data_IF_928110470521
#
_entry.id   IF_928110470521
#
_cell.length_a   1.000
_cell.length_b   1.000
_cell.length_c   1.000
_cell.angle_alpha   90.00
_cell.angle_beta   90.00
_cell.angle_gamma   90.00
#
_symmetry.space_group_name_H-M   'P 1'
#
loop_
_entity.id
_entity.type
_entity.pdbx_description
1 polymer ?
#
# COMPACT_ATOMS: atom_id res chain seq x y z
N UNK A 1 -0.54 -45.21 60.31
CA UNK A 1 -1.41 -44.10 59.05
C UNK A 1 -0.36 -43.22 58.45
N UNK A 2 0.26 -42.86 57.06
CA UNK A 2 1.14 -42.59 56.52
C UNK A 2 -0.33 -41.47 55.68
N UNK A 3 0.48 -40.24 56.01
CA UNK A 3 -0.03 -39.30 55.21
C UNK A 3 0.76 -39.02 53.57
N UNK A 4 -0.29 -38.80 52.82
CA UNK A 4 0.80 -38.74 51.26
C UNK A 4 0.67 -37.58 51.08
N UNK A 5 1.20 -36.60 50.95
CA UNK A 5 1.24 -35.28 50.77
C UNK A 5 1.41 -34.97 49.11
N UNK A 6 0.32 -35.12 48.42
CA UNK A 6 0.19 -34.40 46.49
C UNK A 6 0.57 -33.10 46.59
N UNK A 7 2.10 -32.82 46.50
CA UNK A 7 2.97 -31.78 45.72
C UNK A 7 1.84 -31.14 44.03
N UNK A 8 0.85 -30.22 44.58
CA UNK A 8 0.13 -29.95 42.92
C UNK A 8 0.93 -28.94 42.54
N UNK A 9 1.83 -29.21 41.27
CA UNK A 9 2.78 -28.47 41.15
C UNK A 9 1.51 -27.87 39.35
N UNK A 10 1.15 -26.69 39.90
CA UNK A 10 0.45 -25.95 38.90
C UNK A 10 1.81 -25.21 37.83
N UNK A 11 1.98 -25.41 36.65
CA UNK A 11 2.72 -25.19 35.73
C UNK A 11 1.93 -24.06 35.37
N UNK A 12 2.14 -22.63 35.92
CA UNK A 12 1.99 -21.57 35.32
C UNK A 12 2.52 -21.39 33.95
N UNK A 13 2.00 -21.69 32.79
CA UNK A 13 2.34 -21.20 31.33
C UNK A 13 2.32 -19.70 31.10
N UNK A 14 3.42 -18.97 31.30
CA UNK A 14 3.14 -17.58 30.82
C UNK A 14 3.28 -17.44 29.34
N UNK A 15 1.93 -17.41 28.96
CA UNK A 15 2.07 -17.22 27.42
C UNK A 15 2.66 -15.84 27.19
N UNK A 16 3.60 -15.61 27.23
CA UNK A 16 4.48 -14.08 26.60
C UNK A 16 3.39 -13.70 25.59
N UNK A 17 2.65 -12.58 25.54
CA UNK A 17 2.47 -11.60 24.48
C UNK A 17 3.37 -11.29 23.57
N UNK A 18 3.70 -11.29 22.37
CA UNK A 18 4.64 -10.59 22.42
C UNK A 18 3.70 -9.99 21.29
N UNK A 19 4.14 -8.05 21.88
CA UNK A 19 3.41 -7.38 20.81
C UNK A 19 4.28 -7.38 19.58
N UNK A 20 3.36 -7.40 18.52
CA UNK A 20 4.09 -6.82 17.39
C UNK A 20 3.94 -5.50 16.78
N UNK A 21 4.69 -4.72 16.57
CA UNK A 21 4.84 -3.34 15.91
C UNK A 21 4.40 -4.06 14.43
N UNK A 22 3.32 -2.37 14.07
CA UNK A 22 3.06 -2.13 12.83
C UNK A 22 3.06 -1.11 12.10
N UNK A 23 4.01 -0.90 10.94
CA UNK A 23 4.21 0.08 10.31
C UNK A 23 3.06 0.81 9.14
N UNK A 24 2.33 1.23 9.56
CA UNK A 24 1.67 1.53 7.96
C UNK A 24 2.43 2.67 7.56
N UNK A 25 2.38 2.29 6.23
CA UNK A 25 2.59 3.48 5.12
C UNK A 25 1.71 3.95 4.47
N UNK A 26 1.33 4.93 3.74
CA UNK A 26 0.47 5.22 2.90
C UNK A 26 0.81 7.06 2.11
N UNK A 27 -0.06 6.98 1.12
CA UNK A 27 -0.03 7.62 0.29
C UNK A 27 -1.50 7.79 -0.91
N UNK A 28 -1.59 9.16 -1.51
CA UNK A 28 -2.91 9.53 -1.83
C UNK A 28 -2.42 10.57 -3.23
N UNK A 29 -3.09 10.77 -3.63
CA UNK A 29 -3.34 11.86 -5.05
C UNK A 29 -1.76 11.92 -5.23
N UNK A 30 -1.15 10.95 -5.90
CA UNK A 30 0.53 10.60 -6.70
C UNK A 30 0.13 11.46 -8.44
N UNK A 31 -0.70 10.96 -8.72
CA UNK A 31 -1.45 12.12 -9.84
C UNK A 31 -0.27 11.85 -11.25
N UNK A 32 0.18 10.62 -11.20
CA UNK A 32 1.36 9.85 -12.22
C UNK A 32 2.58 10.95 -11.88
N UNK A 33 3.05 11.61 -10.93
CA UNK A 33 4.02 11.94 -10.72
C UNK A 33 5.52 10.81 -10.74
N UNK A 34 5.71 10.94 -11.82
CA UNK A 34 6.97 9.66 -11.57
C UNK A 34 8.18 10.31 -11.45
N UNK A 35 8.57 11.64 -12.15
CA UNK A 35 10.29 12.28 -11.95
C UNK A 35 9.58 12.84 -10.57
N UNK A 36 10.77 13.21 -10.30
CA UNK A 36 10.62 14.54 -8.95
C UNK A 36 10.48 16.00 -9.14
N UNK A 37 10.16 16.63 -8.71
CA UNK A 37 9.80 18.06 -9.21
C UNK A 37 10.99 18.89 -9.51
N UNK A 38 10.56 19.86 -10.67
CA UNK A 38 11.74 20.17 -11.66
C UNK A 38 12.22 21.63 -11.16
N UNK A 39 11.15 22.13 -10.10
CA UNK A 39 11.56 23.25 -9.75
C UNK A 39 10.81 23.91 -8.71
N UNK A 40 10.82 25.10 -8.08
CA UNK A 40 10.41 25.73 -6.52
C UNK A 40 11.36 25.32 -5.41
N UNK A 41 10.27 25.23 -4.54
CA UNK A 41 11.22 25.01 -3.17
C UNK A 41 11.60 23.76 -3.24
N UNK A 42 11.04 22.50 -3.69
CA UNK A 42 10.83 21.42 -3.92
C UNK A 42 11.27 20.46 -4.72
N UNK A 43 12.43 21.02 -5.79
CA UNK A 43 13.07 20.93 -6.90
C UNK A 43 13.95 19.75 -6.17
N UNK A 44 14.00 18.64 -7.29
CA UNK A 44 14.10 17.53 -6.94
C UNK A 44 14.08 16.59 -5.68
N UNK A 45 13.48 16.90 -5.44
CA UNK A 45 12.15 15.90 -4.25
C UNK A 45 11.21 15.03 -4.78
N UNK A 46 10.73 14.15 -4.08
CA UNK A 46 9.68 13.28 -4.70
C UNK A 46 9.69 12.43 -5.76
N UNK A 47 9.14 12.01 -6.39
CA UNK A 47 9.09 10.93 -7.74
C UNK A 47 9.22 9.46 -6.85
N UNK A 48 9.14 8.47 -7.94
CA UNK A 48 8.97 7.01 -7.20
C UNK A 48 9.72 6.46 -6.92
N UNK A 49 11.11 6.54 -7.58
CA UNK A 49 12.28 5.98 -7.37
C UNK A 49 12.51 6.64 -6.02
N UNK A 50 12.75 7.77 -5.42
CA UNK A 50 12.69 8.41 -4.40
C UNK A 50 12.00 7.57 -2.74
N UNK A 51 10.50 7.78 -3.31
CA UNK A 51 9.92 7.33 -2.62
C UNK A 51 9.59 5.33 -2.39
N UNK A 52 10.25 4.54 -3.46
CA UNK A 52 10.69 3.54 -3.51
C UNK A 52 11.57 3.40 -3.02
N UNK A 53 12.78 4.27 -2.68
CA UNK A 53 13.96 3.89 -1.60
C UNK A 53 13.39 4.21 -0.45
N UNK A 54 12.37 5.03 0.09
CA UNK A 54 11.96 5.17 1.63
C UNK A 54 11.54 4.04 1.75
N UNK A 55 10.44 3.56 1.28
CA UNK A 55 9.61 2.50 1.59
C UNK A 55 10.62 0.95 1.53
N UNK A 56 11.54 1.12 0.91
CA UNK A 56 12.27 -0.38 0.76
C UNK A 56 13.00 -0.09 2.01
N UNK A 57 13.60 1.15 2.72
CA UNK A 57 14.49 1.40 3.68
C UNK A 57 13.68 1.26 5.20
N UNK A 58 12.33 1.25 5.24
CA UNK A 58 11.60 1.11 6.61
C UNK A 58 10.82 -0.37 6.28
N UNK A 59 11.03 -1.05 5.12
CA UNK A 59 10.92 -2.67 4.85
C UNK A 59 12.01 -3.31 5.99
N UNK A 60 13.35 -2.63 5.07
CA UNK A 60 14.43 -3.23 6.12
C UNK A 60 14.68 -2.69 7.60
N UNK A 61 14.55 -1.76 7.86
CA UNK A 61 14.37 -1.41 9.17
C UNK A 61 13.28 -2.19 10.24
N UNK A 62 12.08 -2.29 9.83
CA UNK A 62 10.78 -2.45 11.01
C UNK A 62 10.71 -3.71 10.27
N UNK A 63 11.27 -4.64 9.06
CA UNK A 63 11.08 -5.93 8.92
C UNK A 63 9.68 -5.80 7.72
N UNK A 64 10.16 -6.42 6.44
CA UNK A 64 8.56 -6.23 5.47
C UNK A 64 7.31 -6.99 6.30
N UNK A 65 7.62 -7.41 6.73
CA UNK A 65 6.22 -8.68 7.05
C UNK A 65 5.16 -7.98 8.62
N UNK A 66 6.36 -6.68 8.59
CA UNK A 66 5.67 -5.28 9.73
C UNK A 66 5.39 -4.20 8.85
N UNK A 67 5.14 -4.17 7.73
CA UNK A 67 5.14 -2.86 6.96
C UNK A 67 4.05 -3.10 6.35
N UNK A 68 2.69 -2.25 6.29
CA UNK A 68 1.62 -2.11 5.60
C UNK A 68 1.68 -0.92 4.25
N UNK A 69 1.72 -0.69 3.46
CA UNK A 69 1.61 -0.04 2.49
C UNK A 69 0.49 0.43 1.75
N UNK A 70 -0.08 1.32 1.58
CA UNK A 70 -1.52 1.46 1.18
C UNK A 70 -1.65 3.04 0.40
N UNK A 71 -2.54 2.56 -0.84
CA UNK A 71 -2.91 4.04 -1.56
C UNK A 71 -4.12 4.26 -1.72
N UNK A 72 -4.61 5.65 -0.93
CA UNK A 72 -5.25 6.12 -1.05
C UNK A 72 -6.44 6.75 -1.87
N UNK A 73 -6.03 6.34 -3.32
CA UNK A 73 -6.57 6.72 -4.32
C UNK A 73 -6.22 7.71 -5.12
N UNK A 74 -6.21 8.63 -6.45
CA UNK A 74 -5.77 9.65 -7.70
C UNK A 74 -4.15 9.33 -7.75
N UNK A 75 -3.67 7.95 -7.46
CA UNK A 75 -2.60 7.79 -9.00
C UNK A 75 -2.52 8.06 -10.05
N UNK A 76 -3.43 7.64 -10.38
CA UNK A 76 -3.86 8.64 -12.29
C UNK A 76 -3.66 9.99 -12.53
N UNK A 77 -3.86 10.41 -13.60
CA UNK A 77 -4.00 11.33 -13.79
C UNK A 77 -3.21 12.43 -13.21
N UNK A 78 -2.47 13.43 -14.25
CA UNK A 78 -1.84 15.04 -13.84
C UNK A 78 -0.53 15.10 -14.46
N UNK A 79 0.13 13.96 -14.97
CA UNK A 79 0.98 14.47 -15.90
C UNK A 79 1.12 14.00 -17.40
N UNK A 80 1.88 14.05 -18.20
CA UNK A 80 1.83 13.43 -19.65
C UNK A 80 2.42 11.85 -19.36
N UNK A 81 2.84 11.48 -18.54
CA UNK A 81 3.05 9.61 -18.04
C UNK A 81 1.95 9.11 -18.27
N UNK A 82 0.22 10.09 -17.48
CA UNK A 82 -0.55 9.33 -17.73
C UNK A 82 -1.09 9.20 -18.86
N UNK A 83 -1.16 10.34 -19.83
CA UNK A 83 -1.92 11.07 -21.11
C UNK A 83 -0.76 10.02 -22.23
N UNK A 84 0.06 9.75 -22.06
CA UNK A 84 1.26 9.03 -23.24
C UNK A 84 1.00 8.09 -23.20
N UNK A 85 1.06 6.97 -21.49
CA UNK A 85 1.02 5.91 -21.40
C UNK A 85 -0.33 4.72 -21.41
N UNK A 86 -1.75 5.68 -21.07
CA UNK A 86 -2.85 5.42 -20.91
C UNK A 86 -3.21 4.62 -19.49
N UNK A 87 -2.71 5.47 -18.87
CA UNK A 87 -2.19 5.00 -17.31
C UNK A 87 -1.59 3.54 -16.50
N UNK A 88 -0.94 2.85 -17.85
CA UNK A 88 -0.29 1.75 -17.33
C UNK A 88 0.94 1.95 -16.89
N UNK A 89 1.76 3.31 -16.37
CA UNK A 89 2.95 3.38 -15.67
C UNK A 89 2.20 3.65 -14.16
N UNK A 90 1.31 3.98 -13.83
CA UNK A 90 1.16 3.89 -12.52
C UNK A 90 0.59 2.80 -11.92
N UNK A 91 -0.15 1.63 -13.14
CA UNK A 91 -0.09 0.07 -12.52
C UNK A 91 1.04 -0.53 -12.85
N UNK A 92 2.08 -0.45 -13.08
CA UNK A 92 3.20 -0.97 -12.99
C UNK A 92 4.22 -0.56 -11.72
N UNK A 93 3.62 0.92 -11.27
CA UNK A 93 4.57 1.51 -10.45
C UNK A 93 3.49 0.87 -8.97
N UNK A 94 2.30 1.09 -8.87
CA UNK A 94 1.52 0.09 -7.72
C UNK A 94 2.54 -1.63 -7.48
N UNK A 95 2.20 -2.42 -9.02
CA UNK A 95 3.24 -3.36 -8.44
C UNK A 95 4.19 -3.50 -8.59
N UNK A 96 5.29 -2.68 -8.82
CA UNK A 96 6.86 -2.74 -8.26
C UNK A 96 6.86 -2.67 -7.15
N UNK A 97 6.14 -1.54 -6.75
CA UNK A 97 6.54 -1.37 -5.32
C UNK A 97 5.90 -1.93 -4.24
N UNK A 98 4.93 -3.00 -4.35
CA UNK A 98 4.09 -4.04 -4.21
C UNK A 98 3.51 -3.26 -3.06
N UNK A 99 2.32 -2.61 -3.21
CA UNK A 99 1.51 -2.11 -1.88
C UNK A 99 0.62 -3.48 -1.89
N UNK A 100 0.09 -3.36 -0.43
CA UNK A 100 -1.08 -4.39 0.24
C UNK A 100 -2.28 -4.17 -0.31
N UNK A 101 -2.54 -2.83 -0.39
CA UNK A 101 -4.16 -2.45 -0.91
C UNK A 101 -4.15 -0.76 -1.63
N UNK A 102 -4.69 -0.56 -2.67
CA UNK A 102 -4.99 0.17 -3.20
C UNK A 102 -7.04 0.92 -2.89
N UNK A 103 -7.20 1.97 -2.98
CA UNK A 103 -8.47 2.79 -2.99
C UNK A 103 -8.36 2.89 -4.58
N UNK A 104 -9.82 3.47 -4.91
CA UNK A 104 -9.85 4.44 -5.90
C UNK A 104 -10.05 5.55 -5.53
N UNK A 105 -9.87 6.83 -6.17
CA UNK A 105 -10.20 7.89 -6.29
C UNK A 105 -11.31 8.31 -7.26
N UNK A 106 -11.66 9.83 -7.19
CA UNK A 106 -12.12 10.49 -8.45
C UNK A 106 -11.73 10.12 -9.70
N UNK A 107 -10.30 10.19 -9.85
CA UNK A 107 -9.55 10.75 -11.08
C UNK A 107 -8.82 8.90 -12.01
N UNK A 108 -9.26 7.90 -11.50
CA UNK A 108 -9.28 6.56 -11.68
C UNK A 108 -10.43 6.50 -12.50
N UNK A 109 -11.04 7.47 -12.59
CA UNK A 109 -12.44 7.20 -13.22
C UNK A 109 -12.62 8.36 -15.16
N UNK A 110 -11.72 9.29 -14.91
CA UNK A 110 -12.15 10.23 -15.95
C UNK A 110 -11.68 9.29 -17.12
N UNK A 111 -10.67 8.27 -17.61
CA UNK A 111 -11.12 8.03 -19.19
C UNK A 111 -12.18 7.13 -19.32
N UNK A 112 -13.25 7.06 -17.83
CA UNK A 112 -14.42 6.12 -17.78
C UNK A 112 -14.04 4.98 -17.72
N UNK A 113 -15.40 4.27 -17.28
CA UNK A 113 -15.46 2.79 -16.61
C UNK A 113 -14.68 1.29 -17.14
N UNK A 114 -14.42 1.27 -18.52
CA UNK A 114 -13.94 0.49 -19.38
C UNK A 114 -12.43 0.15 -19.30
N UNK A 115 -12.13 1.68 -19.76
CA UNK A 115 -10.73 1.89 -19.22
C UNK A 115 -9.81 1.28 -17.72
N UNK A 116 -10.96 2.01 -16.70
CA UNK A 116 -10.47 1.72 -15.21
C UNK A 116 -10.29 0.18 -15.37
N UNK A 117 -11.52 -0.53 -15.66
CA UNK A 117 -11.72 -2.01 -15.71
C UNK A 117 -10.35 -2.77 -16.16
N UNK A 118 -9.99 -2.12 -17.32
CA UNK A 118 -8.66 -2.64 -18.35
C UNK A 118 -7.49 -2.34 -17.70
N UNK A 119 -6.99 -1.21 -16.39
CA UNK A 119 -6.23 -1.23 -15.84
C UNK A 119 -5.69 -1.74 -14.46
N UNK A 120 -7.21 -2.05 -14.10
CA UNK A 120 -7.37 -2.62 -12.62
C UNK A 120 -6.93 -4.13 -13.44
N UNK A 121 -7.48 -4.87 -14.11
CA UNK A 121 -6.72 -6.35 -14.21
C UNK A 121 -5.73 -6.72 -14.78
N UNK A 122 -4.87 -5.97 -14.48
CA UNK A 122 -3.39 -5.60 -14.62
C UNK A 122 -2.46 -5.74 -13.46
N UNK A 123 -3.75 -5.14 -12.34
CA UNK A 123 -3.13 -4.92 -11.02
C UNK A 123 -3.06 -6.07 -9.92
N UNK A 124 -1.79 -6.17 -9.35
CA UNK A 124 -1.04 -7.07 -9.08
C UNK A 124 -1.49 -7.18 -7.08
N UNK A 125 -2.35 -6.10 -6.97
CA UNK A 125 -2.66 -5.62 -6.06
C UNK A 125 -4.25 -5.63 -5.49
N UNK A 126 -4.52 -6.02 -4.42
CA UNK A 126 -6.03 -5.62 -4.16
C UNK A 126 -6.79 -4.33 -3.97
N UNK A 127 -7.66 -4.49 -4.48
CA UNK A 127 -8.98 -2.95 -4.84
C UNK A 127 -9.90 -2.65 -3.59
N UNK A 128 -9.46 -2.18 -2.95
CA UNK A 128 -10.66 -1.66 -1.43
C UNK A 128 -11.17 -0.68 -1.97
N UNK A 129 -12.41 -1.07 -2.35
CA UNK A 129 -13.41 0.45 -2.11
C UNK A 129 -15.02 0.39 -1.42
N UNK A 130 -15.08 1.19 -0.27
CA UNK A 130 -16.53 1.02 0.41
C UNK A 130 -17.38 1.51 0.21
N UNK A 131 -17.16 2.75 -1.03
CA UNK A 131 -18.28 4.07 -1.65
C UNK A 131 -18.40 4.07 -2.55
N UNK A 132 -18.16 2.81 -3.55
CA UNK A 132 -18.76 2.38 -4.99
C UNK A 132 -19.57 1.17 -4.88
N UNK A 133 -20.15 1.15 -5.55
CA UNK A 133 -20.87 0.12 -5.88
C UNK A 133 -20.59 -0.10 -7.46
N UNK A 134 -20.13 -1.73 -7.78
CA UNK A 134 -20.14 -1.98 -9.13
C UNK A 134 -20.84 -3.31 -9.14
N UNK A 135 -22.47 -3.43 -8.41
CA UNK A 135 -23.20 -4.76 -8.76
C UNK A 135 -23.79 -4.44 -9.88
N UNK A 136 -24.47 -3.09 -10.82
CA UNK A 136 -24.52 -3.29 -11.74
C UNK A 136 -23.93 -2.90 -12.86
N UNK A 137 -22.91 -2.98 -12.99
CA UNK A 137 -21.57 -2.83 -14.18
C UNK A 137 -21.21 -3.98 -14.53
#
# INVERSE_FOLDING_TARGET
MKRLFAILICSSFVLTASAQDLTILHMNDTHSHVDPERGGKLAGRGGVIEQAAYIDSVRVADGKDNVLLLHAGDFGQGTSYFTELDGNIEIDILNAMKFDAVCLGNHEFDNGIDELARRIRNLNVPVVCANYDFSGS
#
